data_IF_054286186358
#
_entry.id   IF_054286186358
#
_cell.length_a   1.000
_cell.length_b   1.000
_cell.length_c   1.000
_cell.angle_alpha   90.00
_cell.angle_beta   90.00
_cell.angle_gamma   90.00
#
_symmetry.space_group_name_H-M   'P 1'
#
loop_
_entity.id
_entity.type
_entity.pdbx_description
1 polymer ?
#
# COMPACT_ATOMS: atom_id res chain seq x y z
N UNK A 1 7.82 4.92 -10.64
CA UNK A 1 6.85 4.80 -9.64
C UNK A 1 6.35 6.45 -9.05
N UNK A 2 7.42 7.29 -9.13
CA UNK A 2 6.55 8.33 -9.32
C UNK A 2 5.41 8.93 -10.21
N UNK A 3 5.86 8.58 -11.19
CA UNK A 3 4.94 9.01 -12.44
C UNK A 3 3.70 8.41 -12.37
N UNK A 4 3.63 7.10 -11.90
CA UNK A 4 2.75 6.40 -11.53
C UNK A 4 1.79 6.78 -10.42
N UNK A 5 2.31 7.38 -9.58
CA UNK A 5 1.65 7.50 -8.53
C UNK A 5 1.12 9.14 -8.74
N UNK A 6 1.57 9.95 -9.07
CA UNK A 6 0.85 10.93 -9.68
C UNK A 6 -0.22 10.79 -10.81
N UNK A 7 -0.12 9.90 -11.65
CA UNK A 7 -1.28 9.39 -12.88
C UNK A 7 -2.33 9.34 -11.69
N UNK A 8 -1.90 8.38 -11.35
CA UNK A 8 -3.67 7.92 -10.30
C UNK A 8 -3.62 8.75 -9.68
N UNK A 9 -3.18 9.66 -8.50
CA UNK A 9 -3.82 10.47 -7.86
C UNK A 9 -4.58 11.81 -8.53
N UNK A 10 -4.27 11.82 -9.87
CA UNK A 10 -4.77 13.13 -10.66
C UNK A 10 -6.39 12.19 -11.61
N UNK A 11 -6.44 11.15 -11.88
CA UNK A 11 -7.15 9.79 -12.27
C UNK A 11 -8.25 9.87 -10.79
N UNK A 12 -7.75 9.39 -9.72
CA UNK A 12 -8.80 9.90 -8.64
C UNK A 12 -9.52 10.53 -8.35
N UNK A 13 -8.95 11.79 -8.67
CA UNK A 13 -9.59 12.86 -8.66
C UNK A 13 -10.49 13.49 -9.45
N UNK A 14 -10.26 13.04 -10.69
CA UNK A 14 -10.97 13.69 -12.11
C UNK A 14 -12.46 12.48 -11.48
N UNK A 15 -12.41 11.27 -11.07
CA UNK A 15 -13.33 10.28 -10.84
C UNK A 15 -14.03 10.57 -9.58
N UNK A 16 -13.67 10.97 -8.37
CA UNK A 16 -14.08 11.87 -7.55
C UNK A 16 -14.87 12.68 -7.29
N UNK A 17 -14.37 13.87 -8.33
CA UNK A 17 -15.37 14.62 -9.09
C UNK A 17 -16.67 14.20 -10.18
N UNK A 18 -16.75 12.92 -10.30
CA UNK A 18 -18.21 12.22 -10.52
C UNK A 18 -18.48 11.14 -10.04
N UNK A 19 -17.88 10.38 -8.93
CA UNK A 19 -18.27 9.29 -7.62
C UNK A 19 -17.32 9.87 -6.54
N UNK A 20 -18.41 10.23 -5.72
CA UNK A 20 -17.81 10.76 -3.87
C UNK A 20 -17.80 8.77 -3.62
N UNK A 21 -17.59 7.93 -4.00
CA UNK A 21 -17.39 6.70 -3.76
C UNK A 21 -15.88 6.07 -3.59
N UNK A 22 -15.35 6.77 -4.86
CA UNK A 22 -13.34 6.87 -4.90
C UNK A 22 -13.01 7.55 -4.03
N UNK A 23 -13.10 8.68 -3.40
CA UNK A 23 -12.15 9.32 -2.26
C UNK A 23 -12.33 8.40 -0.91
N UNK A 24 -13.76 7.58 -0.90
CA UNK A 24 -14.14 7.27 -0.07
C UNK A 24 -13.63 5.81 0.37
N UNK A 25 -13.27 5.32 -0.85
CA UNK A 25 -12.02 3.85 -0.85
C UNK A 25 -10.79 4.14 -0.96
N UNK A 26 -10.36 5.41 -1.17
CA UNK A 26 -8.67 6.01 -1.46
C UNK A 26 -8.81 6.54 0.47
N UNK A 27 -9.62 6.84 1.39
CA UNK A 27 -9.42 7.10 2.26
C UNK A 27 -9.58 6.00 3.25
N UNK A 28 -9.28 4.66 2.93
CA UNK A 28 -9.32 3.52 3.61
C UNK A 28 -7.80 3.04 3.55
N UNK A 29 -7.07 2.93 4.69
CA UNK A 29 -5.85 2.39 5.44
C UNK A 29 -5.59 0.92 4.55
N UNK A 30 -6.56 0.15 3.85
CA UNK A 30 -6.29 -0.96 3.20
C UNK A 30 -6.06 -0.94 1.86
N UNK A 31 -6.95 -0.02 1.63
CA UNK A 31 -5.98 0.29 -0.37
C UNK A 31 -4.62 0.38 -0.30
N UNK A 32 -4.42 1.55 0.71
CA UNK A 32 -2.96 1.97 0.38
C UNK A 32 -2.21 0.95 0.76
N UNK A 33 -2.08 -0.26 1.78
CA UNK A 33 -1.74 -1.07 2.16
C UNK A 33 -1.58 -2.20 1.39
N UNK A 34 -2.91 -2.08 0.38
CA UNK A 34 -2.53 -3.67 -0.70
C UNK A 34 -1.68 -3.10 -2.07
N UNK A 35 -1.77 -1.49 -1.94
CA UNK A 35 -1.02 -1.12 -3.11
C UNK A 35 0.57 -1.40 -2.94
N UNK A 36 1.01 -0.88 -1.61
CA UNK A 36 2.31 -0.83 -0.92
C UNK A 36 3.07 -2.27 -1.00
N UNK A 37 1.84 -3.47 -0.90
CA UNK A 37 2.39 -4.50 -0.66
C UNK A 37 2.34 -5.13 -2.22
N UNK A 38 1.78 -4.80 -3.42
CA UNK A 38 2.09 -5.30 -4.95
C UNK A 38 3.09 -4.27 -5.04
N UNK A 39 3.17 -2.80 -5.20
CA UNK A 39 4.86 -2.28 -5.19
C UNK A 39 5.97 -3.16 -4.66
N UNK A 40 5.46 -3.47 -3.45
CA UNK A 40 7.44 -4.24 -2.93
C UNK A 40 6.91 -5.90 -3.15
N UNK A 41 6.13 -6.15 -3.21
CA UNK A 41 6.67 -7.64 -4.38
C UNK A 41 7.15 -7.51 -5.45
N UNK A 42 7.08 -6.58 -6.36
CA UNK A 42 7.71 -6.26 -7.69
C UNK A 42 8.85 -5.77 -7.31
N UNK A 43 9.59 -5.63 -6.58
CA UNK A 43 10.61 -4.99 -6.17
C UNK A 43 11.93 -5.71 -5.95
N UNK A 44 13.29 -5.23 -6.85
CA UNK A 44 14.13 -6.29 -6.28
C UNK A 44 14.88 -6.48 -5.17
N UNK A 45 14.91 -4.71 -4.58
CA UNK A 45 15.99 -4.95 -3.30
C UNK A 45 14.56 -4.02 -2.32
N UNK A 46 15.06 -4.47 -1.02
CA UNK A 46 13.98 -3.90 0.24
C UNK A 46 14.28 -2.42 0.30
N UNK A 47 15.30 -1.64 -0.29
CA UNK A 47 15.18 -0.10 -0.20
C UNK A 47 14.89 0.58 -1.41
N UNK A 48 15.02 -0.28 -2.90
CA UNK A 48 14.13 -0.08 -3.93
C UNK A 48 12.44 -0.24 -3.63
N UNK A 49 11.90 -1.35 -3.05
CA UNK A 49 10.88 -1.56 -2.07
C UNK A 49 10.35 -0.13 -1.94
N UNK A 50 10.71 0.01 -0.66
CA UNK A 50 10.57 1.13 -0.09
C UNK A 50 10.81 2.43 -0.74
N UNK A 51 11.78 2.81 -1.54
CA UNK A 51 11.87 4.01 -2.14
C UNK A 51 10.43 3.82 -3.10
N UNK A 52 10.19 3.12 -3.80
CA UNK A 52 8.77 2.91 -4.69
C UNK A 52 7.25 3.21 -4.06
N UNK A 53 7.40 2.63 -3.12
CA UNK A 53 6.01 3.00 -2.42
C UNK A 53 6.19 4.03 -1.75
N UNK A 54 7.10 4.77 -1.00
CA UNK A 54 7.16 6.34 -0.91
C UNK A 54 6.86 7.03 -2.34
N UNK A 55 7.49 6.55 -3.23
CA UNK A 55 7.31 7.72 -4.20
C UNK A 55 5.89 7.67 -4.56
N UNK A 56 5.77 6.48 -4.94
CA UNK A 56 3.78 6.27 -5.17
C UNK A 56 3.20 7.18 -4.28
N UNK A 57 3.11 6.40 -3.09
CA UNK A 57 2.07 7.23 -1.65
C UNK A 57 2.58 8.86 -1.73
N UNK A 58 3.60 9.43 -1.77
CA UNK A 58 3.61 10.73 -1.82
C UNK A 58 3.75 11.46 -3.36
N UNK A 59 3.26 10.78 -4.40
CA UNK A 59 3.12 11.39 -5.65
C UNK A 59 1.72 11.64 -5.85
N UNK A 60 1.09 10.25 -5.33
CA UNK A 60 -0.43 10.44 -5.38
C UNK A 60 -1.20 11.77 -4.24
N UNK A 61 -0.60 11.77 -3.02
CA UNK A 61 -1.27 12.50 -2.09
C UNK A 61 -0.98 14.20 -2.69
N UNK A 62 0.34 14.43 -3.36
CA UNK A 62 0.63 15.90 -3.63
C UNK A 62 -0.29 15.65 -5.49
N UNK A 63 -0.14 15.17 -5.63
CA UNK A 63 -1.84 15.15 -7.48
C UNK A 63 -2.90 15.48 -6.68
N UNK A 64 -3.48 14.41 -5.66
CA UNK A 64 -4.71 14.56 -5.50
C UNK A 64 -4.85 15.82 -4.37
N UNK A 65 -4.16 16.30 -3.64
CA UNK A 65 -4.42 17.80 -2.94
C UNK A 65 -4.39 19.03 -3.65
N UNK A 66 -3.20 19.19 -4.70
CA UNK A 66 -2.64 19.45 -5.55
C UNK A 66 -3.98 19.69 -6.39
N UNK A 67 -4.43 18.92 -6.93
CA UNK A 67 -6.03 19.18 -7.54
C UNK A 67 -6.76 19.22 -6.98
N UNK A 68 -6.76 18.89 -5.45
CA UNK A 68 -8.24 19.41 -5.04
C UNK A 68 -7.78 20.95 -4.69
N UNK A 69 -7.29 21.59 -4.34
CA UNK A 69 -7.00 22.85 -4.31
C UNK A 69 -7.14 23.69 -5.51
N UNK A 70 -6.79 22.98 -6.80
CA UNK A 70 -7.29 23.98 -8.04
C UNK A 70 -9.00 23.76 -8.05
N UNK A 71 -9.34 22.65 -8.43
CA UNK A 71 -10.94 23.21 -8.24
C UNK A 71 -11.87 23.68 -6.47
N UNK A 72 -11.50 24.00 -5.92
CA UNK A 72 -11.83 24.69 -4.96
C UNK A 72 -13.22 23.38 -4.11
N UNK A 73 -12.42 22.54 -3.87
CA UNK A 73 -12.93 21.71 -3.08
C UNK A 73 -13.27 21.52 -1.91
N UNK A 74 -13.87 21.26 -0.74
CA UNK A 74 -14.05 20.91 0.75
C UNK A 74 -13.32 19.89 1.29
N UNK A 75 -12.30 20.33 1.26
CA UNK A 75 -11.62 18.92 2.00
C UNK A 75 -11.02 18.93 3.10
N UNK A 76 -11.14 17.81 3.86
CA UNK A 76 -10.16 18.43 5.55
C UNK A 76 -8.71 18.37 6.16
N UNK A 77 -8.21 19.40 6.19
CA UNK A 77 -6.92 19.31 6.30
C UNK A 77 -6.55 18.66 7.31
N UNK A 78 -6.96 18.15 8.65
CA UNK A 78 -6.89 16.87 9.84
C UNK A 78 -6.48 15.78 9.00
N UNK A 79 -7.65 15.15 8.02
CA UNK A 79 -7.24 14.23 7.75
C UNK A 79 -6.33 14.10 6.35
N UNK A 80 -5.76 15.16 5.48
CA UNK A 80 -4.79 15.01 4.65
C UNK A 80 -3.55 15.15 5.92
N UNK A 81 -3.31 15.67 6.72
CA UNK A 81 -2.29 15.93 7.61
C UNK A 81 -2.00 14.07 8.40
N UNK A 82 -2.90 13.82 8.30
CA UNK A 82 -3.02 12.49 8.69
C UNK A 82 -2.15 11.10 7.68
N UNK A 83 -2.59 11.66 6.67
CA UNK A 83 -2.04 10.99 5.39
C UNK A 83 -0.65 10.95 4.95
N UNK A 84 -0.20 12.44 5.00
CA UNK A 84 1.29 12.55 5.39
C UNK A 84 1.97 12.23 6.15
N UNK A 85 1.66 12.11 7.18
CA UNK A 85 2.14 11.20 8.49
C UNK A 85 2.42 9.95 7.54
N UNK A 86 1.56 8.98 7.33
CA UNK A 86 1.19 8.17 7.19
C UNK A 86 2.05 7.41 6.43
N UNK A 87 2.20 8.23 5.19
CA UNK A 87 2.75 8.44 3.71
C UNK A 87 4.20 7.78 4.25
N UNK A 88 4.65 8.73 5.41
CA UNK A 88 5.72 8.68 5.81
C UNK A 88 6.69 7.19 6.31
N UNK A 89 5.56 6.45 6.92
CA UNK A 89 5.54 5.13 7.44
C UNK A 89 5.21 4.57 6.46
N UNK A 90 5.17 4.40 4.99
CA UNK A 90 4.72 3.75 4.04
C UNK A 90 6.19 2.80 3.77
N UNK A 91 7.31 3.71 3.80
CA UNK A 91 8.71 2.85 3.58
C UNK A 91 9.02 1.39 4.43
N UNK A 92 8.78 2.12 5.71
CA UNK A 92 8.67 0.91 6.57
C UNK A 92 8.28 0.00 6.73
N UNK A 93 6.94 0.00 5.69
CA UNK A 93 5.79 -1.01 5.80
C UNK A 93 5.94 -1.88 4.21
N UNK A 94 6.59 -1.00 3.55
CA UNK A 94 6.70 -1.39 2.27
C UNK A 94 8.32 -2.46 2.17
N UNK A 95 9.00 -1.98 3.35
CA UNK A 95 10.31 -3.07 3.87
C UNK A 95 10.25 -4.34 4.46
N UNK A 96 9.50 -4.09 5.08
CA UNK A 96 8.57 -5.06 6.11
C UNK A 96 7.81 -6.42 5.13
N UNK A 97 7.15 -5.66 4.31
CA UNK A 97 6.39 -6.69 2.85
C UNK A 97 7.72 -7.64 2.30
N UNK A 98 8.51 -6.32 1.84
CA UNK A 98 9.43 -7.29 1.08
C UNK A 98 10.83 -8.63 1.83
N UNK A 99 10.44 -8.40 2.96
CA UNK A 99 11.10 -9.33 4.16
C UNK A 99 9.95 -10.49 4.40
N UNK A 100 8.83 -10.30 4.39
CA UNK A 100 7.91 -11.27 4.74
C UNK A 100 7.75 -12.03 3.44
N UNK A 101 8.05 -11.80 1.82
CA UNK A 101 7.94 -12.42 0.92
C UNK A 101 9.28 -13.33 0.99
N UNK A 102 10.46 -13.38 1.85
CA UNK A 102 11.41 -14.34 2.01
C UNK A 102 11.44 -15.73 2.15
N UNK A 103 12.40 -16.28 2.17
CA UNK A 103 12.09 -17.84 2.60
C UNK A 103 12.68 -18.29 3.91
N UNK A 104 11.54 -18.72 5.03
CA UNK A 104 12.47 -18.92 6.73
C UNK A 104 11.08 -18.76 7.19
N UNK A 105 11.12 -19.29 8.91
CA UNK A 105 10.15 -19.07 9.75
C UNK A 105 10.13 -17.57 9.99
N UNK A 106 11.06 -16.59 9.87
CA UNK A 106 10.93 -15.34 10.04
C UNK A 106 10.43 -14.64 9.33
N UNK A 107 10.43 -15.05 7.66
CA UNK A 107 9.13 -14.34 6.55
C UNK A 107 7.73 -14.75 7.12
N UNK A 108 7.33 -16.02 7.69
CA UNK A 108 5.98 -16.32 7.58
C UNK A 108 5.46 -15.60 9.17
N UNK A 109 6.71 -15.09 10.45
CA UNK A 109 6.09 -14.60 11.56
C UNK A 109 6.01 -12.88 10.87
N UNK A 110 6.83 -12.26 10.15
CA UNK A 110 6.25 -10.83 10.00
C UNK A 110 5.01 -11.03 8.89
N UNK A 111 5.12 -12.04 7.99
CA UNK A 111 3.95 -11.99 7.15
C UNK A 111 2.74 -11.63 8.13
N UNK A 112 2.55 -13.30 9.35
CA UNK A 112 1.23 -13.44 9.96
C UNK A 112 1.56 -11.92 11.08
N UNK A 113 2.11 -11.05 10.98
CA UNK A 113 2.43 -9.69 12.10
C UNK A 113 1.66 -8.79 10.98
N UNK A 114 2.26 -8.95 9.36
CA UNK A 114 1.46 -7.78 8.77
C UNK A 114 0.17 -7.53 8.74
N UNK A 115 -0.36 -9.00 8.45
CA UNK A 115 -1.74 -9.50 8.65
C UNK A 115 -2.52 -9.58 9.93
N UNK A 116 -1.81 -9.29 10.89
CA UNK A 116 -2.60 -9.28 12.23
C UNK A 116 -2.63 -7.73 12.87
N UNK A 117 -1.71 -6.81 12.72
CA UNK A 117 -1.74 -5.85 12.72
C UNK A 117 -2.42 -4.59 11.59
N UNK A 118 -2.92 -4.87 10.00
CA UNK A 118 -3.77 -4.34 9.40
C UNK A 118 -4.94 -4.48 9.78
N UNK A 119 -5.74 -5.26 10.59
CA UNK A 119 -7.33 -5.12 11.22
C UNK A 119 -6.97 -4.46 12.18
N UNK A 120 -5.97 -4.84 13.14
CA UNK A 120 -5.83 -3.52 14.64
C UNK A 120 -5.80 -2.72 14.18
N UNK A 121 -5.09 -1.61 13.25
CA UNK A 121 -5.08 -0.49 12.48
C UNK A 121 -6.08 -0.16 12.15
N UNK A 122 -6.82 -0.88 11.15
CA UNK A 122 -7.85 -0.61 10.37
C UNK A 122 -9.41 -0.53 12.16
N UNK A 123 -8.97 -1.18 12.91
CA UNK A 123 -10.39 -0.75 13.94
C UNK A 123 -10.27 0.66 14.84
N UNK A 124 -8.44 0.59 15.14
CA UNK A 124 -8.10 1.56 15.78
C UNK A 124 -7.91 2.71 15.50
N UNK A 125 -8.12 3.05 14.18
CA UNK A 125 -8.14 4.53 12.79
C UNK A 125 -9.42 4.45 12.19
N UNK A 126 -10.37 3.77 12.43
CA UNK A 126 -11.77 3.65 11.62
C UNK A 126 -12.90 3.21 12.40
N UNK A 127 -12.42 2.56 13.15
CA UNK A 127 -14.03 2.11 14.36
C UNK A 127 -15.08 1.10 13.37
N UNK A 128 -15.07 0.65 12.27
CA UNK A 128 -15.24 0.16 11.81
C UNK A 128 -14.44 -0.76 11.15
N UNK A 129 -14.94 -1.99 11.19
CA UNK A 129 -14.53 -3.53 10.31
C UNK A 129 -15.61 -3.61 9.02
N UNK A 130 -14.97 -2.90 7.91
CA UNK A 130 -15.79 -3.31 6.97
C UNK A 130 -15.58 -4.77 6.06
N UNK A 131 -16.63 -5.28 5.77
CA UNK A 131 -16.48 -6.64 5.08
C UNK A 131 -15.03 -6.38 3.91
N UNK A 132 -14.96 -5.57 2.93
CA UNK A 132 -14.23 -5.28 2.13
C UNK A 132 -12.61 -4.99 2.78
N UNK A 133 -12.37 -4.52 4.29
CA UNK A 133 -11.01 -4.35 4.44
C UNK A 133 -10.72 -6.48 4.29
N UNK A 134 -11.58 -6.59 4.85
CA UNK A 134 -11.10 -8.54 5.11
C UNK A 134 -11.04 -9.08 3.93
N UNK A 135 -11.78 -8.82 2.42
CA UNK A 135 -11.25 -9.06 1.23
C UNK A 135 -10.09 -8.51 0.53
N UNK A 136 -9.41 -7.36 0.86
CA UNK A 136 -8.12 -6.65 0.52
C UNK A 136 -7.02 -7.72 1.93
N UNK A 137 -7.62 -8.06 2.84
CA UNK A 137 -6.37 -8.64 3.42
C UNK A 137 -6.57 -9.71 3.40
N UNK A 138 -7.69 -10.41 2.65
CA UNK A 138 -7.50 -12.24 2.27
C UNK A 138 -6.52 -12.15 1.02
N UNK A 139 -6.75 -10.84 0.29
CA UNK A 139 -6.06 -11.23 -0.98
C UNK A 139 -4.34 -10.78 -0.74
N UNK A 140 -4.55 -9.76 0.26
CA UNK A 140 -2.92 -9.66 0.89
C UNK A 140 -2.02 -10.80 0.94
N UNK A 141 -2.77 -11.64 1.68
CA UNK A 141 -2.73 -12.66 2.33
C UNK A 141 -1.89 -13.52 1.54
N UNK A 142 -3.10 -13.92 -0.07
CA UNK A 142 -2.87 -14.65 -0.97
C UNK A 142 -1.74 -14.38 -1.46
N UNK A 143 -1.43 -12.98 -2.05
CA UNK A 143 -0.02 -12.77 -2.82
C UNK A 143 1.08 -13.14 -2.08
N UNK A 144 1.11 -12.75 -0.98
CA UNK A 144 1.97 -13.16 0.03
C UNK A 144 2.35 -14.68 0.26
N UNK A 145 1.53 -15.40 0.57
CA UNK A 145 1.51 -16.84 0.62
C UNK A 145 1.89 -17.69 -0.92
N UNK A 146 0.99 -16.80 -1.76
CA UNK A 146 1.48 -17.69 -3.64
C UNK A 146 3.04 -17.36 -3.36
N UNK A 147 3.79 -16.42 -3.28
CA UNK A 147 4.63 -15.24 -3.37
C UNK A 147 5.59 -16.64 -1.97
N UNK A 148 5.30 -17.05 -1.04
CA UNK A 148 6.26 -18.06 0.08
C UNK A 148 6.09 -19.59 -0.92
N UNK A 149 5.20 -19.64 -1.46
CA UNK A 149 4.91 -20.85 -1.92
C UNK A 149 5.48 -21.54 -3.29
N UNK A 150 5.35 -19.95 -3.80
CA UNK A 150 6.20 -20.40 -5.49
C UNK A 150 8.18 -20.80 -5.23
N UNK A 151 8.34 -19.44 -4.02
CA UNK A 151 9.68 -19.86 -3.86
C UNK A 151 10.06 -21.18 -2.94
N UNK A 152 9.44 -21.93 -2.25
CA UNK A 152 9.75 -22.82 -1.73
C UNK A 152 9.81 -24.04 -2.86
N UNK A 153 8.85 -24.02 -4.11
CA UNK A 153 8.63 -25.12 -4.44
C UNK A 153 9.58 -24.75 -6.08
N UNK A 154 10.96 -23.76 -5.51
CA UNK A 154 11.94 -24.04 -6.76
C UNK A 154 11.58 -23.16 -8.04
N UNK A 155 10.54 -22.69 -8.58
CA UNK A 155 10.01 -22.40 -9.33
C UNK A 155 10.42 -20.60 -9.65
N UNK A 156 10.71 -19.81 -8.88
CA UNK A 156 11.14 -18.50 -9.29
C UNK A 156 12.70 -18.30 -10.29
N UNK A 157 12.53 -18.37 -10.87
CA UNK A 157 13.63 -18.30 -11.99
C UNK A 157 14.46 -16.83 -11.31
N UNK A 158 15.64 -17.43 -10.70
CA UNK A 158 17.44 -16.17 -10.98
C UNK A 158 16.80 -15.21 -9.89
N UNK A 159 16.23 -15.26 -8.81
CA UNK A 159 15.58 -14.26 -7.68
C UNK A 159 16.81 -13.17 -6.88
N UNK A 160 17.79 -13.62 -7.72
CA UNK A 160 19.22 -12.45 -6.93
C UNK A 160 20.48 -12.38 -8.00
N UNK A 161 20.42 -12.47 -9.53
CA UNK A 161 21.26 -12.13 -10.24
C UNK A 161 22.19 -10.64 -10.05
N UNK A 162 23.19 -10.86 -9.07
CA UNK A 162 24.65 -9.86 -9.42
C UNK A 162 24.26 -8.73 -8.28
N UNK A 163 25.13 -8.78 -7.73
CA UNK A 163 25.96 -7.39 -6.73
C UNK A 163 25.00 -6.07 -7.32
#
# INVERSE_FOLDING_TARGET
MLGTGLAVGVIIRFFDLYTTNLGNMFSELSVWVFLGTVISVRSRTPFQAAGAVFGFCFGMLAAYYTTARLTHSIYSPVMARGWWIFSLLTPLLGYCVWHAGGRGHTARLLAIGIIAVLPAAAVLLFDRLRGRDLLLMAFTGAVLYREQRGRIRGKARCWRGGV
#
